data_IF_858922111251
#
_entry.id   IF_858922111251
#
_cell.length_a   1.000
_cell.length_b   1.000
_cell.length_c   1.000
_cell.angle_alpha   90.00
_cell.angle_beta   90.00
_cell.angle_gamma   90.00
#
_symmetry.space_group_name_H-M   'P 1'
#
loop_
_entity.id
_entity.type
_entity.pdbx_description
1 polymer ?
#
# COMPACT_ATOMS: atom_id res chain seq x y z
N UNK A 1 -5.99 -17.74 -11.94
CA UNK A 1 -5.55 -16.60 -10.91
C UNK A 1 -6.20 -17.01 -9.99
N UNK A 2 -5.44 -17.07 -8.65
CA UNK A 2 -5.79 -17.21 -7.27
C UNK A 2 -5.46 -16.50 -6.28
N UNK A 3 -4.77 -15.26 -7.01
CA UNK A 3 -3.55 -14.59 -5.86
C UNK A 3 -3.74 -13.32 -6.51
N UNK A 4 -4.02 -12.39 -5.33
CA UNK A 4 -3.76 -11.13 -5.74
C UNK A 4 -3.33 -9.97 -4.73
N UNK A 5 -2.36 -9.03 -5.15
CA UNK A 5 -1.41 -8.61 -4.66
C UNK A 5 -1.99 -6.67 -4.93
N UNK A 6 -2.67 -5.87 -3.54
CA UNK A 6 -3.20 -4.95 -3.81
C UNK A 6 -2.74 -4.48 -2.78
N UNK A 7 -2.20 -3.24 -3.78
CA UNK A 7 -1.37 -1.90 -3.18
C UNK A 7 -2.24 -0.96 -2.49
N UNK A 8 -2.03 -0.43 -0.86
CA UNK A 8 -2.50 -0.22 -0.08
C UNK A 8 -1.91 1.33 0.57
N UNK A 9 -2.24 2.24 0.04
CA UNK A 9 -1.92 3.61 0.28
C UNK A 9 -2.70 4.74 0.39
N UNK A 10 -2.54 5.60 1.15
CA UNK A 10 -3.40 6.90 1.68
C UNK A 10 -3.14 7.58 0.18
N UNK A 11 -3.79 7.55 -0.93
CA UNK A 11 -3.48 8.27 -1.90
C UNK A 11 -4.98 8.59 -3.09
N UNK A 12 -4.53 9.20 -4.17
CA UNK A 12 -5.80 9.74 -4.90
C UNK A 12 -6.19 8.45 -5.56
N UNK A 13 -5.36 7.44 -6.11
CA UNK A 13 -5.95 6.36 -6.45
C UNK A 13 -6.50 5.17 -5.50
N UNK A 14 -6.61 5.13 -4.13
CA UNK A 14 -6.54 4.46 -3.35
C UNK A 14 -8.22 4.15 -3.55
N UNK A 15 -8.93 4.81 -3.73
CA UNK A 15 -10.65 4.09 -4.09
C UNK A 15 -10.34 3.53 -5.29
N UNK A 16 -10.20 3.58 -6.63
CA UNK A 16 -10.47 3.35 -7.59
C UNK A 16 -9.65 2.17 -7.61
N UNK A 17 -8.38 1.59 -7.14
CA UNK A 17 -7.43 0.67 -6.88
C UNK A 17 -8.51 0.14 -6.35
N UNK A 18 -9.19 0.23 -4.74
CA UNK A 18 -9.78 -0.83 -3.95
C UNK A 18 -11.13 -1.28 -4.95
N UNK A 19 -11.69 -0.66 -6.02
CA UNK A 19 -12.69 -0.42 -6.19
C UNK A 19 -12.43 -2.23 -7.11
N UNK A 20 -11.29 -1.88 -8.17
CA UNK A 20 -10.93 -2.79 -9.11
C UNK A 20 -10.64 -4.00 -8.36
N UNK A 21 -9.88 -3.85 -7.50
CA UNK A 21 -9.49 -5.53 -6.86
C UNK A 21 -10.46 -6.29 -6.08
N UNK A 22 -11.46 -5.24 -5.76
CA UNK A 22 -12.85 -6.01 -5.46
C UNK A 22 -13.31 -6.88 -6.56
N UNK A 23 -13.64 -5.71 -8.09
CA UNK A 23 -14.29 -6.27 -9.28
C UNK A 23 -13.60 -7.41 -9.50
N UNK A 24 -12.18 -7.56 -9.17
CA UNK A 24 -11.07 -8.60 -9.74
C UNK A 24 -11.20 -10.04 -9.16
N UNK A 25 -11.08 -9.65 -7.53
CA UNK A 25 -11.13 -10.98 -6.50
C UNK A 25 -12.84 -11.22 -7.06
N UNK A 26 -13.96 -10.78 -6.60
CA UNK A 26 -15.72 -11.25 -7.35
C UNK A 26 -15.70 -12.07 -8.49
N UNK A 27 -14.70 -11.80 -9.77
CA UNK A 27 -14.82 -12.49 -10.60
C UNK A 27 -13.63 -13.52 -11.31
N UNK A 28 -12.60 -13.16 -10.06
CA UNK A 28 -11.79 -14.64 -10.61
C UNK A 28 -11.92 -15.63 -9.13
N UNK A 29 -12.41 -14.98 -8.07
CA UNK A 29 -12.57 -15.72 -6.93
C UNK A 29 -11.01 -15.81 -5.98
N UNK A 30 -10.57 -14.46 -6.18
CA UNK A 30 -9.07 -14.44 -5.88
C UNK A 30 -9.03 -14.17 -4.25
N UNK A 31 -8.07 -14.78 -3.54
CA UNK A 31 -7.46 -14.56 -2.29
C UNK A 31 -6.76 -12.93 -2.59
N UNK A 32 -6.89 -11.69 -1.40
CA UNK A 32 -6.68 -10.61 -2.17
C UNK A 32 -5.36 -10.70 -1.28
N UNK A 33 -4.28 -9.97 -0.72
CA UNK A 33 -3.31 -9.67 -0.12
C UNK A 33 -3.02 -7.90 -0.34
N UNK A 34 -3.33 -7.64 1.11
CA UNK A 34 -3.18 -5.79 0.97
C UNK A 34 -1.84 -5.26 1.86
N UNK A 35 -1.01 -4.68 0.94
CA UNK A 35 0.63 -4.69 1.15
C UNK A 35 0.40 -2.86 1.04
N UNK A 36 1.40 -2.69 2.75
CA UNK A 36 1.20 -1.21 3.27
C UNK A 36 2.71 -0.96 3.00
N UNK A 37 3.44 -0.21 2.47
CA UNK A 37 4.85 0.27 2.66
C UNK A 37 5.05 1.61 3.76
N UNK A 38 5.95 1.44 3.87
CA UNK A 38 6.45 2.29 5.50
C UNK A 38 8.27 2.62 4.99
N UNK A 39 8.46 3.52 3.96
CA UNK A 39 9.77 4.34 3.96
C UNK A 39 10.59 4.32 5.03
N UNK A 40 11.75 4.26 5.15
CA UNK A 40 12.69 4.69 5.98
C UNK A 40 12.76 6.26 6.38
N UNK A 41 12.55 7.01 4.84
CA UNK A 41 12.21 8.54 5.49
C UNK A 41 10.99 8.79 6.03
N UNK A 42 10.00 8.07 6.04
CA UNK A 42 9.22 9.24 7.03
C UNK A 42 9.06 8.46 8.79
N UNK A 43 10.34 8.23 8.67
CA UNK A 43 10.54 8.04 10.02
C UNK A 43 11.73 9.37 10.55
N UNK A 44 12.04 9.88 9.61
CA UNK A 44 13.68 9.91 9.92
C UNK A 44 13.15 11.93 10.52
N UNK A 45 13.89 12.64 11.00
CA UNK A 45 14.20 13.98 10.93
C UNK A 45 15.82 14.15 10.61
N UNK A 46 15.86 15.71 9.71
CA UNK A 46 17.42 16.11 9.44
C UNK A 46 17.70 16.60 10.80
N UNK A 47 18.57 16.83 11.55
CA UNK A 47 19.63 17.25 12.30
C UNK A 47 20.08 18.46 11.67
N UNK A 48 19.90 20.11 12.40
CA UNK A 48 20.37 21.29 11.85
C UNK A 48 22.44 21.17 11.75
N UNK A 49 22.86 20.06 11.94
CA UNK A 49 24.00 19.64 12.00
C UNK A 49 24.49 19.09 10.62
N UNK A 50 23.23 18.64 10.00
CA UNK A 50 23.77 17.47 8.88
C UNK A 50 23.38 16.43 8.87
N UNK A 51 23.11 15.70 10.37
CA UNK A 51 22.65 14.75 10.36
C UNK A 51 21.00 14.12 10.03
N UNK A 52 20.96 12.91 10.34
CA UNK A 52 19.23 12.83 10.43
C UNK A 52 19.33 11.46 11.66
N UNK A 53 17.91 11.15 11.97
CA UNK A 53 18.25 10.41 13.12
C UNK A 53 16.28 10.22 13.14
N UNK A 54 16.34 9.11 13.79
CA UNK A 54 14.86 8.90 13.62
C UNK A 54 13.95 9.23 14.58
N UNK A 55 12.40 9.53 14.35
CA UNK A 55 11.45 10.50 15.10
C UNK A 55 10.40 9.17 15.10
N UNK A 56 9.86 9.06 17.14
CA UNK A 56 9.57 8.49 17.23
C UNK A 56 7.67 9.00 17.04
N UNK A 57 7.47 10.46 17.15
CA UNK A 57 6.69 11.53 16.50
C UNK A 57 6.00 10.79 15.55
N UNK A 58 7.10 10.74 14.27
CA UNK A 58 6.49 10.66 12.99
C UNK A 58 6.22 9.24 12.65
N UNK A 59 7.18 8.28 13.08
CA UNK A 59 6.91 6.86 13.06
C UNK A 59 4.95 6.41 13.79
N UNK A 60 5.02 7.08 15.01
CA UNK A 60 3.51 6.74 15.51
C UNK A 60 2.77 7.04 14.75
N UNK A 61 2.63 9.02 14.26
CA UNK A 61 1.80 9.43 13.02
C UNK A 61 1.57 8.84 11.44
N UNK A 62 2.75 7.92 11.33
CA UNK A 62 2.51 7.25 10.24
C UNK A 62 1.98 5.58 10.49
N UNK A 63 2.06 5.28 10.89
CA UNK A 63 1.31 4.12 11.71
C UNK A 63 0.19 4.16 12.46
N UNK A 64 -0.10 5.54 12.57
CA UNK A 64 -2.01 5.24 12.87
C UNK A 64 -2.58 5.81 11.50
N UNK A 65 -1.79 6.48 10.68
CA UNK A 65 -2.50 6.52 9.18
C UNK A 65 -2.56 5.29 9.04
N UNK A 66 -1.36 4.43 8.60
CA UNK A 66 -1.75 3.24 8.17
C UNK A 66 -2.89 2.04 8.68
N UNK A 67 -2.63 2.10 9.76
CA UNK A 67 -4.03 1.83 10.80
C UNK A 67 -5.12 2.07 10.12
N UNK A 68 -5.58 3.58 10.06
CA UNK A 68 -6.60 3.66 9.68
C UNK A 68 -7.16 3.45 8.20
N UNK A 69 -6.63 3.26 7.45
CA UNK A 69 -6.09 3.24 5.92
C UNK A 69 -6.53 1.86 5.43
N UNK A 70 -5.77 1.05 5.92
CA UNK A 70 -6.04 -0.34 6.83
C UNK A 70 -7.03 -1.03 7.20
N UNK A 71 -8.02 -0.15 8.46
CA UNK A 71 -9.07 -0.51 9.12
C UNK A 71 -10.15 -0.35 7.72
N UNK A 72 -10.44 0.80 6.70
CA UNK A 72 -11.01 1.04 5.76
C UNK A 72 -11.07 0.33 5.06
N UNK A 73 -9.97 -0.42 4.57
CA UNK A 73 -9.83 -1.04 3.44
C UNK A 73 -10.59 -2.36 3.55
N UNK A 74 -9.79 -3.45 4.61
CA UNK A 74 -10.55 -4.68 5.44
C UNK A 74 -12.24 -4.25 5.76
N UNK A 75 -12.55 -3.05 5.81
CA UNK A 75 -14.11 -3.35 6.27
C UNK A 75 -14.49 -3.52 4.91
N UNK A 76 -14.30 -2.57 4.12
CA UNK A 76 -14.46 -3.11 2.37
C UNK A 76 -14.59 -4.68 2.00
N UNK A 77 -13.48 -5.15 2.32
CA UNK A 77 -12.68 -6.50 1.76
C UNK A 77 -14.17 -7.38 2.10
N UNK A 78 -14.07 -7.21 3.75
CA UNK A 78 -15.21 -8.01 4.57
C UNK A 78 -17.03 -7.65 4.22
N UNK A 79 -16.99 -6.50 3.59
CA UNK A 79 -18.71 -6.27 3.76
C UNK A 79 -19.05 -6.92 1.81
N UNK A 80 -17.76 -6.97 1.22
CA UNK A 80 -17.96 -7.64 -0.33
C UNK A 80 -17.53 -9.36 -0.57
N UNK A 81 -16.89 -10.13 1.13
CA UNK A 81 -17.22 -11.41 1.12
C UNK A 81 -15.95 -11.84 0.30
N UNK A 82 -14.91 -10.97 0.19
CA UNK A 82 -13.50 -11.03 -0.51
C UNK A 82 -12.69 -11.77 0.96
N UNK A 83 -12.06 -13.08 0.65
CA UNK A 83 -10.48 -13.46 1.39
C UNK A 83 -9.77 -12.35 1.19
N UNK A 84 -8.95 -12.16 2.45
CA UNK A 84 -7.78 -11.42 2.81
C UNK A 84 -6.93 -11.70 3.38
N UNK A 85 -5.34 -11.26 3.23
CA UNK A 85 -4.31 -11.44 3.96
C UNK A 85 -4.15 -9.63 3.91
N UNK A 86 -2.80 -9.51 5.21
CA UNK A 86 -2.54 -8.16 5.00
C UNK A 86 -0.45 -8.55 5.63
N UNK A 87 -0.28 -7.67 4.72
CA UNK A 87 1.65 -7.38 5.05
C UNK A 87 1.79 -6.14 5.31
N UNK A 88 3.01 -5.17 5.78
CA UNK A 88 2.90 -4.39 6.01
C UNK A 88 5.17 -4.12 6.13
N UNK A 89 5.73 -3.78 4.78
CA UNK A 89 6.77 -3.86 4.75
C UNK A 89 7.73 -2.64 5.36
N UNK A 90 8.85 -2.45 5.32
CA UNK A 90 9.45 -1.46 5.52
C UNK A 90 10.09 -1.16 4.04
N UNK A 91 10.77 -0.35 3.14
CA UNK A 91 11.32 0.36 2.20
C UNK A 91 9.93 1.30 1.11
N UNK A 92 10.58 1.30 -0.19
CA UNK A 92 9.40 2.29 -1.31
C UNK A 92 8.50 0.97 -1.28
N UNK A 93 6.98 1.51 -1.82
CA UNK A 93 6.25 0.65 -2.46
C UNK A 93 6.63 -0.79 -3.39
N UNK A 94 7.45 0.30 -4.42
CA UNK A 94 8.18 -0.71 -5.17
C UNK A 94 8.86 -1.98 -4.64
N UNK A 95 9.56 -1.53 -3.60
CA UNK A 95 10.31 -2.84 -3.06
C UNK A 95 9.40 -3.66 -2.06
N UNK A 96 8.52 -3.24 -1.61
CA UNK A 96 7.65 -3.95 -0.79
C UNK A 96 6.79 -4.83 -1.77
N UNK A 97 6.45 -4.87 -3.11
CA UNK A 97 5.71 -5.27 -4.32
C UNK A 97 6.36 -6.11 -4.80
N UNK A 98 7.45 -5.71 -5.20
CA UNK A 98 8.77 -6.30 -6.08
C UNK A 98 8.45 -7.58 -5.03
N UNK A 99 8.89 -7.73 -3.76
CA UNK A 99 9.01 -8.85 -2.88
C UNK A 99 7.84 -9.83 -3.06
N UNK A 100 6.42 -9.39 -2.90
CA UNK A 100 6.20 -10.43 -3.00
C UNK A 100 5.04 -10.70 -4.06
N UNK A 101 5.26 -10.13 -4.99
CA UNK A 101 4.74 -10.21 -6.69
C UNK A 101 5.14 -11.67 -7.00
N UNK A 102 5.98 -12.39 -6.26
CA UNK A 102 6.47 -13.95 -7.14
C UNK A 102 5.31 -14.76 -6.28
N UNK A 103 4.67 -14.60 -5.42
CA UNK A 103 3.56 -14.56 -5.04
C UNK A 103 2.36 -14.53 -5.45
N UNK A 104 2.37 -13.87 -6.40
CA UNK A 104 0.59 -13.53 -6.84
C UNK A 104 0.70 -13.66 -8.12
N UNK A 105 -0.45 -13.95 -8.42
CA UNK A 105 -1.16 -13.89 -10.02
C UNK A 105 -1.25 -12.60 -10.59
N UNK A 106 -1.61 -12.03 -10.03
CA UNK A 106 -1.74 -10.41 -10.88
C UNK A 106 -1.46 -9.44 -9.58
N UNK A 107 -1.36 -8.19 -9.39
CA UNK A 107 -1.17 -7.08 -8.55
C UNK A 107 -1.74 -6.02 -9.20
N UNK A 108 -2.62 -5.39 -8.34
CA UNK A 108 -2.98 -3.88 -8.78
C UNK A 108 -2.52 -3.07 -8.30
N UNK A 109 -2.27 -1.72 -9.16
CA UNK A 109 -1.44 -0.63 -8.92
C UNK A 109 -2.30 0.29 -9.36
N UNK A 110 -1.83 1.64 -8.89
CA UNK A 110 -2.16 2.97 -9.54
C UNK A 110 -1.51 3.33 -10.62
N UNK A 111 -1.83 3.90 -11.76
CA UNK A 111 -1.31 4.56 -12.10
C UNK A 111 -1.16 6.10 -12.48
N UNK A 112 -0.40 6.87 -12.01
CA UNK A 112 -0.38 8.53 -11.51
C UNK A 112 0.03 9.02 -12.67
N UNK A 113 -0.65 10.18 -12.86
CA UNK A 113 0.07 11.56 -13.73
C UNK A 113 1.35 12.13 -13.52
N UNK A 114 1.97 12.56 -13.91
CA UNK A 114 3.21 12.93 -13.85
C UNK A 114 3.54 14.09 -12.82
N UNK A 115 2.46 15.35 -13.11
CA UNK A 115 1.89 16.25 -12.55
C UNK A 115 1.58 16.38 -11.13
N UNK A 116 1.49 14.99 -10.87
CA UNK A 116 1.33 14.14 -9.10
C UNK A 116 2.37 14.09 -8.25
N UNK A 117 4.00 14.32 -8.90
CA UNK A 117 5.09 13.79 -8.45
C UNK A 117 4.88 12.47 -8.67
N UNK A 118 4.05 11.57 -9.74
CA UNK A 118 4.64 10.54 -9.87
C UNK A 118 5.69 9.68 -10.22
N UNK A 119 5.59 8.44 -9.71
CA UNK A 119 7.15 7.89 -10.39
C UNK A 119 7.10 7.44 -11.91
N UNK A 120 6.23 8.09 -12.71
CA UNK A 120 6.20 7.55 -13.73
C UNK A 120 7.26 8.82 -14.93
N UNK A 121 7.67 9.42 -14.15
CA UNK A 121 8.41 10.37 -14.18
C UNK A 121 8.77 10.61 -15.38
N UNK A 122 8.41 10.69 -16.84
CA UNK A 122 8.70 10.63 -18.00
C UNK A 122 8.85 11.44 -18.54
#
# INVERSE_FOLDING_TARGET
MKTGLLHVAEDRGGDARLDAAVQLARAFDLHLTGAQAAPLSAYAMADPFGGVYPSVKLFTEHEKRQDATRAAVEARLRDEGVAFDWLRGVGSPATVLLDQSRLSDVIILSHLESDEGGWDAE
#
